data_IF_926081945074
#
_entry.id   IF_926081945074
#
_cell.length_a   1.000
_cell.length_b   1.000
_cell.length_c   1.000
_cell.angle_alpha   90.00
_cell.angle_beta   90.00
_cell.angle_gamma   90.00
#
_symmetry.space_group_name_H-M   'P 1'
#
loop_
_entity.id
_entity.type
_entity.pdbx_description
1 polymer ?
#
# COMPACT_ATOMS: atom_id res chain seq x y z
N UNK A 1 -12.22 -4.65 15.92
CA UNK A 1 -10.92 -5.89 14.81
C UNK A 1 -11.12 -4.84 13.41
N UNK A 2 -12.34 -4.92 12.82
CA UNK A 2 -11.88 -4.31 11.42
C UNK A 2 -11.49 -2.76 11.10
N UNK A 3 -12.23 -2.20 11.87
CA UNK A 3 -11.35 -0.28 12.03
C UNK A 3 -10.04 -0.72 12.35
N UNK A 4 -9.30 -1.55 13.05
CA UNK A 4 -8.03 -1.58 13.18
C UNK A 4 -7.39 -2.12 11.86
N UNK A 5 -7.49 -3.40 11.20
CA UNK A 5 -7.29 -3.75 9.85
C UNK A 5 -7.12 -2.94 8.78
N UNK A 6 -8.46 -2.34 8.75
CA UNK A 6 -8.56 -1.04 7.19
C UNK A 6 -7.11 0.22 7.62
N UNK A 7 -6.90 0.57 8.97
CA UNK A 7 -5.86 1.25 9.00
C UNK A 7 -4.59 0.96 8.88
N UNK A 8 -4.24 -0.37 8.89
CA UNK A 8 -2.70 -1.48 8.78
C UNK A 8 -3.07 -1.43 7.32
N UNK A 9 -3.85 -1.75 6.31
CA UNK A 9 -4.05 -1.84 4.89
C UNK A 9 -4.13 -0.64 4.32
N UNK A 10 -4.16 0.66 5.23
CA UNK A 10 -4.09 2.13 4.75
C UNK A 10 -2.86 2.67 5.01
N UNK A 11 -2.27 2.32 6.18
CA UNK A 11 -0.62 2.41 6.27
C UNK A 11 0.35 1.64 5.04
N UNK A 12 0.03 0.71 5.41
CA UNK A 12 0.17 0.10 4.00
C UNK A 12 1.16 0.64 3.01
N UNK A 13 -0.14 0.90 2.07
CA UNK A 13 -0.38 1.56 1.09
C UNK A 13 0.27 2.68 0.99
N UNK A 14 0.08 3.68 2.54
CA UNK A 14 0.82 4.52 2.07
C UNK A 14 2.64 4.89 2.11
N UNK A 15 3.27 3.97 2.81
CA UNK A 15 4.17 3.78 3.21
C UNK A 15 5.37 3.66 2.01
N UNK A 16 4.07 3.16 0.57
CA UNK A 16 4.67 2.14 -0.67
C UNK A 16 6.20 2.92 -1.29
N UNK A 17 6.11 4.43 -1.48
CA UNK A 17 7.16 5.27 -1.95
C UNK A 17 8.18 5.05 -0.88
N UNK A 18 8.51 5.48 0.31
CA UNK A 18 9.67 4.88 1.11
C UNK A 18 10.06 3.82 1.61
N UNK A 19 8.80 2.43 1.27
CA UNK A 19 9.81 1.25 1.20
C UNK A 19 10.62 0.64 -0.33
N UNK A 20 10.28 1.67 -0.90
CA UNK A 20 10.51 1.50 -2.72
C UNK A 20 11.63 2.30 -2.33
N UNK A 21 12.30 3.24 -1.84
CA UNK A 21 12.99 4.33 -1.36
C UNK A 21 14.09 3.40 -0.96
N UNK A 22 14.12 3.12 0.31
CA UNK A 22 14.38 2.35 0.73
C UNK A 22 15.23 0.62 0.79
N UNK A 23 14.81 0.04 -0.38
CA UNK A 23 15.00 -0.89 -1.23
C UNK A 23 16.16 -0.73 -1.81
N UNK A 24 16.07 0.57 -3.06
CA UNK A 24 16.70 1.30 -3.79
C UNK A 24 17.81 1.54 -3.00
N UNK A 25 18.04 1.94 -2.07
CA UNK A 25 18.92 2.67 -0.98
C UNK A 25 19.97 0.97 -0.81
N UNK A 26 19.56 0.25 -0.17
CA UNK A 26 19.99 -1.17 -0.19
C UNK A 26 20.64 -2.09 -1.11
N UNK A 27 20.23 -1.95 -2.68
CA UNK A 27 20.21 -2.35 -3.70
C UNK A 27 21.79 -2.02 -4.37
N UNK A 28 21.93 -0.35 -3.67
CA UNK A 28 23.36 0.23 -3.92
C UNK A 28 24.21 -0.05 -3.18
N UNK A 29 24.18 -0.15 -1.99
CA UNK A 29 25.07 -0.15 -0.60
C UNK A 29 25.78 -1.80 -1.25
N UNK A 30 24.72 -2.97 -1.47
CA UNK A 30 25.12 -4.43 -2.10
C UNK A 30 26.15 -3.94 -3.28
N UNK A 31 25.31 -2.90 -4.35
CA UNK A 31 26.22 -3.26 -5.74
C UNK A 31 27.83 -2.61 -5.85
N UNK A 32 27.49 -1.73 -4.44
CA UNK A 32 29.17 -0.94 -4.31
C UNK A 32 29.93 -1.38 -3.12
N UNK A 33 29.43 -2.96 -2.69
CA UNK A 33 30.00 -3.25 -1.35
C UNK A 33 30.62 -2.00 -0.13
N UNK A 34 29.93 -1.13 -0.16
CA UNK A 34 29.26 -0.22 0.68
C UNK A 34 29.73 -0.43 2.42
N UNK A 35 29.04 -1.39 2.32
CA UNK A 35 28.88 -1.90 4.09
C UNK A 35 28.80 -3.37 4.18
N UNK A 36 29.42 -3.96 4.97
CA UNK A 36 29.06 -5.40 5.53
C UNK A 36 27.58 -5.77 5.74
N UNK A 37 27.03 -6.61 4.78
CA UNK A 37 25.67 -7.28 4.93
C UNK A 37 25.10 -7.68 6.24
N UNK A 38 24.97 -7.43 7.26
CA UNK A 38 24.54 -7.79 8.30
C UNK A 38 23.18 -8.92 8.45
N UNK A 39 22.69 -9.27 9.27
CA UNK A 39 21.63 -10.37 9.35
C UNK A 39 19.86 -9.30 9.75
N UNK A 40 20.49 -8.59 10.54
CA UNK A 40 19.47 -7.63 10.32
C UNK A 40 19.06 -6.52 9.30
N UNK A 41 20.20 -6.11 8.29
CA UNK A 41 19.65 -5.86 7.29
C UNK A 41 18.71 -6.46 6.10
N UNK A 42 19.43 -7.46 6.38
CA UNK A 42 18.76 -8.89 5.37
C UNK A 42 17.09 -9.34 6.10
N UNK A 43 16.54 -8.69 7.05
CA UNK A 43 15.80 -9.16 7.79
C UNK A 43 14.77 -7.85 7.19
N UNK A 44 14.92 -6.89 7.41
CA UNK A 44 14.81 -5.49 6.63
C UNK A 44 14.19 -5.39 5.78
N UNK A 45 15.01 -5.63 4.67
CA UNK A 45 14.49 -5.80 2.93
C UNK A 45 14.00 -6.99 2.78
N UNK A 46 14.16 -8.16 3.55
CA UNK A 46 12.65 -9.22 3.03
C UNK A 46 11.54 -8.75 3.72
N UNK A 47 11.48 -8.04 4.94
CA UNK A 47 10.58 -7.13 5.33
C UNK A 47 9.49 -6.07 4.43
N UNK A 48 10.66 -5.27 4.05
CA UNK A 48 10.05 -4.62 2.73
C UNK A 48 9.98 -5.09 1.47
N UNK A 49 10.50 -6.30 1.12
CA UNK A 49 10.05 -6.98 -0.07
C UNK A 49 8.86 -7.90 -0.14
N UNK A 50 8.38 -8.00 1.32
CA UNK A 50 7.06 -8.64 1.71
C UNK A 50 6.25 -7.52 1.67
N UNK A 51 6.26 -6.22 2.40
CA UNK A 51 5.28 -5.13 2.51
C UNK A 51 5.21 -4.92 0.69
N UNK A 52 6.26 -4.86 -0.18
CA UNK A 52 5.56 -4.72 -1.76
C UNK A 52 4.94 -5.68 -2.58
N UNK A 53 5.17 -7.17 -2.12
CA UNK A 53 4.95 -8.12 -2.78
C UNK A 53 3.47 -8.38 -2.44
N UNK A 54 2.84 -8.21 -0.83
CA UNK A 54 1.84 -8.00 -0.30
C UNK A 54 1.31 -6.97 -0.67
N UNK A 55 1.39 -5.80 -0.92
CA UNK A 55 0.68 -4.74 -1.31
C UNK A 55 -0.13 -4.93 -2.67
N UNK A 56 0.85 -5.35 -4.13
CA UNK A 56 0.67 -6.09 -4.86
C UNK A 56 -0.52 -6.55 -5.50
N UNK A 57 -0.11 -7.46 -4.29
CA UNK A 57 -1.42 -9.10 -3.62
C UNK A 57 -2.68 -8.76 -3.60
N UNK A 58 -2.89 -7.59 -2.65
CA UNK A 58 -4.10 -7.23 -2.07
C UNK A 58 -4.91 -6.13 -3.14
N UNK A 59 -4.05 -5.27 -4.68
CA UNK A 59 -4.77 -4.59 -5.29
C UNK A 59 -5.59 -5.61 -6.56
N UNK A 60 -4.89 -6.66 -6.48
CA UNK A 60 -5.86 -7.55 -6.94
C UNK A 60 -7.35 -8.33 -6.56
N UNK A 61 -7.09 -7.94 -5.42
CA UNK A 61 -8.71 -8.05 -4.96
C UNK A 61 -9.72 -6.87 -5.26
N UNK A 62 -9.27 -5.77 -5.99
CA UNK A 62 -9.98 -4.76 -5.92
C UNK A 62 -10.15 -4.53 -7.90
N UNK A 63 -11.63 -3.82 -7.92
CA UNK A 63 -11.78 -3.96 -9.68
C UNK A 63 -10.80 -3.09 -9.69
N UNK A 64 -10.63 -2.92 -11.15
CA UNK A 64 -9.24 -1.70 -12.11
C UNK A 64 -9.65 -0.46 -11.34
N UNK A 65 -11.25 -0.22 -11.33
CA UNK A 65 -11.26 1.09 -11.02
C UNK A 65 -11.05 1.56 -9.36
N UNK A 66 -11.14 0.94 -8.54
CA UNK A 66 -10.88 0.64 -7.34
C UNK A 66 -9.48 0.62 -7.09
N UNK A 67 -8.56 -0.07 -7.48
CA UNK A 67 -6.97 -0.16 -7.64
C UNK A 67 -6.53 0.67 -8.17
N UNK A 68 -6.67 1.63 -9.54
CA UNK A 68 -6.53 2.96 -9.62
C UNK A 68 -6.20 4.05 -8.47
N UNK A 69 -7.74 4.30 -7.88
CA UNK A 69 -7.44 5.41 -6.94
C UNK A 69 -6.90 4.81 -5.52
N UNK A 70 -6.76 3.40 -5.32
CA UNK A 70 -5.72 3.28 -4.16
C UNK A 70 -4.29 3.54 -4.38
N UNK A 71 -4.24 3.66 -5.84
CA UNK A 71 -2.68 3.49 -6.42
C UNK A 71 -2.29 5.18 -6.55
N UNK A 72 -2.93 6.09 -6.75
CA UNK A 72 -3.57 7.57 -7.06
C UNK A 72 -3.61 7.88 -6.12
N UNK A 73 -4.15 8.03 -5.08
CA UNK A 73 -4.04 8.40 -3.59
C UNK A 73 -3.42 7.93 -2.36
N UNK A 74 -2.78 6.57 -2.14
CA UNK A 74 -2.56 5.83 -1.28
C UNK A 74 -0.73 5.90 -1.15
N UNK A 75 -0.47 4.93 -2.47
CA UNK A 75 0.70 4.36 -3.04
C UNK A 75 1.52 6.29 -3.57
N UNK A 76 1.12 6.64 -4.30
CA UNK A 76 1.70 7.46 -5.11
C UNK A 76 1.69 9.04 -4.00
N UNK A 77 0.78 8.78 -3.55
CA UNK A 77 0.27 9.26 -2.03
C UNK A 77 -0.13 11.38 -2.53
N UNK A 78 -0.78 11.10 -3.94
CA UNK A 78 -1.22 12.39 -4.55
C UNK A 78 -1.99 13.33 -3.71
N UNK A 79 -2.64 14.43 -4.06
CA UNK A 79 -3.75 14.96 -3.33
C UNK A 79 -4.93 14.41 -3.10
N UNK A 80 -6.27 14.72 -2.89
CA UNK A 80 -7.43 14.53 -3.33
C UNK A 80 -7.58 14.92 -5.22
N UNK A 81 -7.00 16.51 -4.81
CA UNK A 81 -7.26 17.36 -6.07
C UNK A 81 -6.57 16.58 -7.44
N UNK A 82 -5.33 15.96 -7.70
CA UNK A 82 -4.39 15.62 -8.35
C UNK A 82 -5.05 14.37 -8.37
N UNK A 83 -5.75 13.49 -7.54
CA UNK A 83 -6.26 11.86 -7.72
C UNK A 83 -7.19 12.39 -8.63
N UNK A 84 -8.38 12.57 -8.45
CA UNK A 84 -9.41 12.73 -9.64
C UNK A 84 -9.09 13.24 -10.31
N UNK A 85 -8.45 14.20 -10.60
CA UNK A 85 -7.81 14.89 -11.82
C UNK A 85 -7.34 13.77 -12.95
N UNK A 86 -6.34 12.51 -12.27
CA UNK A 86 -5.87 11.49 -13.13
C UNK A 86 -6.43 10.31 -13.10
N UNK A 87 -7.62 10.29 -12.24
CA UNK A 87 -8.37 9.12 -12.41
C UNK A 87 -9.60 9.64 -13.80
N UNK A 88 -10.02 10.63 -13.19
CA UNK A 88 -11.58 11.20 -14.32
C UNK A 88 -10.42 11.35 -15.83
N UNK A 89 -9.18 11.34 -16.16
CA UNK A 89 -8.23 11.74 -17.00
C UNK A 89 -8.34 9.97 -17.87
N UNK A 90 -8.51 8.75 -16.98
CA UNK A 90 -8.85 7.89 -17.17
C UNK A 90 -10.17 6.94 -17.49
N UNK A 91 -11.14 7.64 -16.73
CA UNK A 91 -12.47 7.41 -16.30
C UNK A 91 -13.26 8.66 -16.89
N UNK A 92 -13.63 9.53 -18.37
CA UNK A 92 -14.01 10.32 -18.47
C UNK A 92 -15.42 10.59 -18.25
N UNK A 93 -16.03 9.67 -17.90
CA UNK A 93 -17.71 9.33 -17.54
C UNK A 93 -17.87 9.89 -16.21
N UNK A 94 -17.02 9.46 -15.66
CA UNK A 94 -16.83 10.11 -14.15
C UNK A 94 -16.38 11.45 -13.83
N UNK A 95 -16.39 12.32 -14.77
CA UNK A 95 -16.00 14.03 -14.37
C UNK A 95 -16.82 14.65 -13.96
N UNK A 96 -16.67 15.31 -12.82
CA UNK A 96 -17.27 16.45 -12.36
C UNK A 96 -18.34 15.69 -11.22
N UNK A 97 -18.19 14.10 -10.69
CA UNK A 97 -18.20 13.62 -9.85
C UNK A 97 -17.42 14.32 -8.17
N UNK A 98 -18.46 14.25 -7.25
CA UNK A 98 -17.76 15.16 -5.67
C UNK A 98 -16.58 13.95 -5.12
N UNK A 99 -15.51 14.80 -4.77
CA UNK A 99 -15.07 14.54 -4.02
C UNK A 99 -15.18 13.57 -2.54
N UNK A 100 -16.26 13.81 -2.36
CA UNK A 100 -17.00 12.78 -1.05
C UNK A 100 -16.96 11.17 -1.63
N UNK A 101 -17.48 11.49 -2.82
CA UNK A 101 -17.30 10.21 -3.61
C UNK A 101 -16.37 9.50 -3.62
N UNK A 102 -15.39 9.86 -4.20
CA UNK A 102 -14.28 9.52 -4.21
C UNK A 102 -13.65 8.86 -2.93
N UNK A 103 -13.62 9.55 -1.82
CA UNK A 103 -13.26 9.21 -0.48
C UNK A 103 -13.99 8.26 -0.23
N UNK A 104 -15.37 7.85 -0.43
CA UNK A 104 -16.03 6.23 -0.05
C UNK A 104 -15.48 5.63 -0.54
N UNK A 105 -15.42 5.79 -2.04
CA UNK A 105 -14.79 4.33 -2.94
C UNK A 105 -13.84 3.91 -2.36
N UNK A 106 -12.88 4.64 -2.21
CA UNK A 106 -11.50 4.89 -1.43
C UNK A 106 -11.97 3.95 0.18
N UNK A 107 -12.60 4.45 0.67
CA UNK A 107 -12.90 3.20 2.09
C UNK A 107 -13.55 2.18 1.61
N UNK A 108 -14.79 1.96 0.52
CA UNK A 108 -15.15 0.68 0.30
C UNK A 108 -13.79 -0.11 -0.12
N UNK A 109 -12.86 -0.06 -1.02
CA UNK A 109 -11.60 -0.85 -1.60
C UNK A 109 -10.43 -1.26 -0.60
N UNK A 110 -11.09 -0.49 0.78
CA UNK A 110 -9.95 -0.84 1.56
C UNK A 110 -10.85 -1.55 2.66
N UNK A 111 -12.25 -1.54 2.79
CA UNK A 111 -13.34 -2.50 3.52
C UNK A 111 -13.01 -4.00 2.81
N UNK A 112 -13.32 -4.14 1.59
CA UNK A 112 -12.90 -5.13 0.80
C UNK A 112 -12.13 -5.70 0.87
N UNK A 113 -11.06 -5.19 0.73
CA UNK A 113 -9.81 -5.87 1.03
C UNK A 113 -9.51 -6.45 2.43
N UNK A 114 -9.98 -5.43 3.49
CA UNK A 114 -9.92 -5.82 4.81
C UNK A 114 -10.97 -7.93 5.09
N UNK A 115 -12.29 -7.44 4.79
CA UNK A 115 -13.39 -8.10 4.37
C UNK A 115 -12.53 -9.43 3.97
N UNK A 116 -11.84 -9.43 3.02
CA UNK A 116 -10.99 -10.73 1.89
C UNK A 116 -9.75 -11.15 3.27
N UNK A 117 -9.19 -10.36 3.60
CA UNK A 117 -8.25 -11.25 4.52
C UNK A 117 -8.65 -11.42 6.01
N UNK A 118 -9.99 -11.00 6.34
CA UNK A 118 -10.52 -11.96 7.60
C UNK A 118 -11.18 -12.92 6.88
N UNK A 119 -11.83 -13.24 5.34
CA UNK A 119 -12.60 -14.27 5.45
C UNK A 119 -11.29 -15.40 5.12
N UNK A 120 -10.17 -15.50 4.78
CA UNK A 120 -9.22 -15.82 4.32
C UNK A 120 -8.02 -16.59 5.51
N UNK A 121 -8.63 -15.86 6.40
CA UNK A 121 -7.12 -15.87 7.21
C UNK A 121 -6.92 -17.13 7.85
N UNK A 122 -7.39 -18.20 7.33
CA UNK A 122 -7.26 -19.59 7.77
C UNK A 122 -6.65 -20.23 7.14
N UNK A 123 -6.55 -20.15 5.64
CA UNK A 123 -5.91 -20.25 4.69
C UNK A 123 -4.61 -19.72 4.20
N UNK A 124 -4.26 -18.64 4.52
CA UNK A 124 -3.28 -17.67 3.82
C UNK A 124 -2.32 -16.69 4.89
N UNK A 125 -0.94 -16.80 4.97
CA UNK A 125 -0.48 -15.94 5.69
C UNK A 125 -0.88 -14.47 5.63
N UNK A 126 -1.53 -13.77 6.86
CA UNK A 126 -1.66 -11.95 6.54
C UNK A 126 -0.92 -11.66 7.88
N UNK A 127 0.26 -12.74 8.56
CA UNK A 127 0.86 -11.79 9.91
C UNK A 127 1.42 -10.72 9.50
N UNK A 128 2.35 -10.30 8.35
CA UNK A 128 3.16 -9.62 8.33
C UNK A 128 1.72 -8.36 7.62
N UNK A 129 0.77 -8.16 8.19
CA UNK A 129 0.20 -6.54 8.03
C UNK A 129 0.37 -6.10 9.47
N UNK A 130 0.26 -7.01 10.21
CA UNK A 130 0.43 -7.00 11.73
C UNK A 130 1.92 -6.43 12.24
N UNK A 131 2.63 -6.21 11.52
CA UNK A 131 3.97 -6.07 11.26
C UNK A 131 4.34 -5.01 12.02
N UNK A 132 5.19 -4.24 13.54
CA UNK A 132 4.89 -2.82 14.03
C UNK A 132 6.26 -2.08 12.92
N UNK A 133 6.75 -2.65 12.07
CA UNK A 133 7.28 -1.62 11.26
C UNK A 133 6.88 -0.81 9.88
N UNK A 134 5.50 -1.26 9.43
CA UNK A 134 4.66 -1.15 8.97
C UNK A 134 4.14 0.57 9.20
N UNK A 135 3.60 0.74 10.77
CA UNK A 135 3.72 2.21 11.20
C UNK A 135 4.69 3.05 11.81
N UNK A 136 5.78 2.08 12.06
CA UNK A 136 7.41 3.10 12.37
C UNK A 136 7.27 4.12 10.75
N UNK A 137 7.01 2.95 9.46
CA UNK A 137 7.68 4.13 8.39
C UNK A 137 6.36 4.84 8.23
N UNK A 138 5.18 4.93 9.06
CA UNK A 138 3.92 5.76 8.63
C UNK A 138 3.91 7.14 9.04
N UNK A 139 4.66 7.26 10.58
CA UNK A 139 5.26 8.13 11.16
C UNK A 139 6.35 8.98 11.23
N UNK A 140 7.28 8.24 10.19
CA UNK A 140 8.36 9.02 10.11
C UNK A 140 8.58 9.97 9.46
#
# INVERSE_FOLDING_TARGET
MANNLESQIKALFSIQRRVQAQLGFYRIQEAYNLQSITNDAINYVRRLQCFILGSHSLLLILSEEEALLIELHLVKGLKWESTIYEYEKKYPFEMGTNKRTYMNRQQSAIRKIADYVTSYSDRFDFSWLQDPLINDLAVA
#
